data_IF_475638565805
#
_entry.id   IF_475638565805
#
_cell.length_a   1.000
_cell.length_b   1.000
_cell.length_c   1.000
_cell.angle_alpha   90.00
_cell.angle_beta   90.00
_cell.angle_gamma   90.00
#
_symmetry.space_group_name_H-M   'P 1'
#
loop_
_entity.id
_entity.type
_entity.pdbx_description
1 polymer ?
#
# COMPACT_ATOMS: atom_id res chain seq x y z
N UNK A 1 -38.05 -29.65 90.65
CA UNK A 1 -37.15 -28.76 90.28
C UNK A 1 -36.28 -28.81 89.29
N UNK A 2 -35.56 -28.36 88.54
CA UNK A 2 -34.39 -28.46 87.19
C UNK A 2 -35.31 -30.38 86.06
N UNK A 3 -35.62 -29.92 84.89
CA UNK A 3 -34.97 -29.02 83.56
C UNK A 3 -33.02 -28.78 83.71
N UNK A 4 -32.14 -29.09 83.12
CA UNK A 4 -32.31 -29.50 81.26
C UNK A 4 -30.78 -29.70 80.99
N UNK A 5 -30.56 -29.95 79.54
CA UNK A 5 -31.02 -31.22 78.53
C UNK A 5 -31.12 -32.33 77.84
N UNK A 6 -31.02 -32.46 76.46
CA UNK A 6 -30.35 -33.18 75.91
C UNK A 6 -30.31 -32.69 74.28
N UNK A 7 -28.41 -32.98 74.18
CA UNK A 7 -28.60 -32.87 72.95
C UNK A 7 -29.16 -33.56 71.88
N UNK A 8 -29.77 -33.04 70.44
CA UNK A 8 -30.29 -34.03 69.56
C UNK A 8 -29.22 -33.65 67.93
N UNK A 9 -28.35 -34.17 67.44
CA UNK A 9 -27.73 -33.80 66.11
C UNK A 9 -28.91 -33.78 65.01
N UNK A 10 -28.35 -32.28 64.50
CA UNK A 10 -29.38 -31.88 63.61
C UNK A 10 -28.51 -32.33 62.17
N UNK A 11 -28.75 -32.91 60.99
CA UNK A 11 -28.26 -32.93 60.07
C UNK A 11 -29.23 -32.01 59.12
N UNK A 12 -28.53 -31.38 58.62
CA UNK A 12 -28.87 -30.46 57.53
C UNK A 12 -28.71 -31.17 56.16
N UNK A 13 -29.87 -31.25 55.33
CA UNK A 13 -30.31 -32.13 54.18
C UNK A 13 -30.26 -30.65 53.16
N UNK A 14 -28.36 -30.85 53.00
CA UNK A 14 -28.75 -29.94 51.49
C UNK A 14 -29.84 -30.31 50.51
N UNK A 15 -30.39 -29.57 50.23
CA UNK A 15 -31.16 -29.74 48.81
C UNK A 15 -30.67 -29.36 47.33
N UNK A 16 -30.36 -29.83 46.65
CA UNK A 16 -29.87 -29.33 45.89
C UNK A 16 -31.08 -28.67 44.75
N UNK A 17 -31.11 -27.52 44.42
CA UNK A 17 -32.37 -26.38 43.52
C UNK A 17 -31.03 -26.85 42.11
N UNK A 18 -31.81 -28.04 41.23
CA UNK A 18 -31.67 -27.82 39.49
C UNK A 18 -32.41 -26.55 39.08
N UNK A 19 -31.24 -25.51 38.99
CA UNK A 19 -31.50 -24.44 38.17
C UNK A 19 -31.00 -25.07 36.43
N UNK A 20 -32.63 -25.25 35.99
CA UNK A 20 -32.58 -25.61 34.53
C UNK A 20 -31.89 -24.29 33.41
N UNK A 21 -31.38 -25.03 32.56
CA UNK A 21 -31.21 -23.89 31.56
C UNK A 21 -32.42 -22.87 30.35
N UNK A 22 -32.52 -21.68 30.56
CA UNK A 22 -32.82 -20.78 29.86
C UNK A 22 -32.41 -20.36 29.31
N UNK A 23 -32.25 -20.54 27.75
CA UNK A 23 -31.68 -19.90 26.91
C UNK A 23 -31.78 -18.53 26.70
N UNK A 24 -31.35 -17.52 27.36
CA UNK A 24 -31.15 -15.75 27.26
C UNK A 24 -30.75 -15.76 25.96
N UNK A 25 -31.98 -15.44 24.99
CA UNK A 25 -32.15 -14.29 23.80
C UNK A 25 -31.71 -13.13 24.56
N UNK A 26 -30.54 -13.10 24.14
CA UNK A 26 -29.53 -11.39 23.95
C UNK A 26 -30.43 -11.08 23.34
N UNK A 27 -31.39 -9.47 24.11
CA UNK A 27 -31.68 -8.69 22.92
C UNK A 27 -31.04 -7.34 22.39
N UNK A 28 -30.88 -7.45 21.24
CA UNK A 28 -30.38 -6.28 20.46
C UNK A 28 -30.41 -4.65 20.92
N UNK A 29 -29.06 -4.33 21.49
CA UNK A 29 -29.58 -2.86 21.92
C UNK A 29 -28.97 -2.66 23.41
N UNK A 30 -28.83 -3.88 24.37
CA UNK A 30 -27.94 -3.82 25.31
C UNK A 30 -26.67 -3.37 25.04
N UNK A 31 -25.99 -2.27 25.43
CA UNK A 31 -24.80 -1.39 25.22
C UNK A 31 -23.65 -2.56 26.41
N UNK A 32 -22.57 -2.74 25.34
CA UNK A 32 -21.53 -3.65 26.35
C UNK A 32 -20.90 -2.21 27.11
N UNK A 33 -20.40 -2.84 28.39
CA UNK A 33 -19.43 -2.08 29.14
C UNK A 33 -18.19 -2.89 29.49
N UNK A 34 -17.13 -2.27 28.79
CA UNK A 34 -16.20 -2.67 29.17
C UNK A 34 -15.39 -2.16 28.17
N UNK A 35 -13.86 -2.50 27.63
CA UNK A 35 -13.20 -2.78 26.97
C UNK A 35 -13.67 -3.89 25.40
N UNK A 36 -13.78 -3.07 24.67
CA UNK A 36 -14.01 -3.97 23.56
C UNK A 36 -12.86 -3.77 22.42
N UNK A 37 -12.94 -5.05 21.15
CA UNK A 37 -12.01 -4.60 20.04
C UNK A 37 -12.45 -3.37 19.49
N UNK A 38 -11.65 -2.81 18.74
CA UNK A 38 -11.92 -1.68 17.63
C UNK A 38 -12.59 -2.39 16.55
N UNK A 39 -12.83 -2.95 15.80
CA UNK A 39 -13.04 -3.80 14.87
C UNK A 39 -14.57 -4.50 15.66
N UNK A 40 -15.78 -3.56 15.60
CA UNK A 40 -16.53 -4.76 16.10
C UNK A 40 -17.80 -5.16 15.68
N UNK A 41 -17.53 -5.51 13.76
CA UNK A 41 -18.04 -6.28 13.12
C UNK A 41 -17.33 -6.87 12.11
N UNK A 42 -16.98 -7.95 11.95
CA UNK A 42 -16.74 -8.28 10.37
C UNK A 42 -17.65 -8.57 9.27
N UNK A 43 -16.87 -8.46 8.05
CA UNK A 43 -17.73 -8.55 6.76
C UNK A 43 -17.53 -9.91 6.05
N UNK A 44 -17.80 -11.01 5.78
CA UNK A 44 -17.29 -12.08 5.13
C UNK A 44 -17.60 -11.64 3.76
N UNK A 45 -16.34 -12.09 2.66
CA UNK A 45 -16.33 -11.98 1.49
C UNK A 45 -17.65 -12.58 0.66
N UNK A 46 -17.98 -13.95 1.41
CA UNK A 46 -19.46 -14.75 0.56
C UNK A 46 -20.56 -13.50 0.17
N UNK A 47 -20.98 -12.83 1.98
CA UNK A 47 -21.71 -11.92 2.02
C UNK A 47 -21.41 -10.55 0.56
N UNK A 48 -20.24 -10.52 0.42
CA UNK A 48 -20.14 -9.45 -0.62
C UNK A 48 -20.48 -9.89 -1.97
N UNK A 49 -19.85 -11.16 -2.27
CA UNK A 49 -20.15 -11.97 -3.73
C UNK A 49 -21.98 -11.98 -3.82
N UNK A 50 -22.88 -12.09 -2.44
CA UNK A 50 -23.98 -11.91 -2.82
C UNK A 50 -25.06 -11.03 -2.40
N UNK A 51 -23.90 -9.92 -2.70
CA UNK A 51 -24.29 -8.63 -3.00
C UNK A 51 -25.44 -7.78 -1.43
N UNK A 52 -25.07 -8.29 -0.64
CA UNK A 52 -25.80 -7.85 0.88
C UNK A 52 -25.37 -6.69 1.09
N UNK A 53 -24.09 -5.99 0.55
CA UNK A 53 -23.74 -4.81 0.69
C UNK A 53 -23.31 -3.86 -0.40
N UNK A 54 -24.19 -2.41 0.03
CA UNK A 54 -23.45 -1.56 -1.15
C UNK A 54 -22.15 -1.16 -1.10
N UNK A 55 -21.48 -0.37 -2.38
CA UNK A 55 -20.36 0.67 -2.18
C UNK A 55 -20.46 1.32 -1.08
N UNK A 56 -21.05 2.19 -0.63
CA UNK A 56 -21.25 2.71 0.03
C UNK A 56 -20.91 2.13 1.82
N UNK A 57 -21.54 1.61 1.98
CA UNK A 57 -21.32 0.69 3.04
C UNK A 57 -19.96 -0.14 3.44
N UNK A 58 -19.82 -0.95 2.06
CA UNK A 58 -18.31 -1.32 1.83
C UNK A 58 -17.12 -0.20 2.06
N UNK A 59 -17.19 0.64 1.91
CA UNK A 59 -16.23 2.06 1.88
C UNK A 59 -16.28 2.74 3.25
N UNK A 60 -17.41 2.55 4.24
CA UNK A 60 -17.25 2.99 5.06
C UNK A 60 -16.66 1.66 6.18
N UNK A 61 -17.03 0.67 6.17
CA UNK A 61 -16.41 0.01 6.97
C UNK A 61 -14.92 -0.32 6.49
N UNK A 62 -14.96 0.17 5.29
CA UNK A 62 -13.28 0.04 5.26
C UNK A 62 -12.60 1.30 5.71
N UNK A 63 -12.77 1.99 5.89
CA UNK A 63 -13.03 3.32 6.28
C UNK A 63 -12.84 3.43 7.87
N UNK A 64 -13.82 2.70 8.44
CA UNK A 64 -14.00 2.53 10.09
C UNK A 64 -12.44 1.51 10.21
N UNK A 65 -12.11 0.54 9.47
CA UNK A 65 -11.16 -0.32 9.59
C UNK A 65 -9.92 0.37 9.53
N UNK A 66 -9.77 0.96 8.60
CA UNK A 66 -8.64 2.16 8.21
C UNK A 66 -8.10 3.07 9.85
N UNK A 67 -9.31 3.66 10.31
CA UNK A 67 -9.29 4.22 11.62
C UNK A 67 -9.29 3.59 12.48
N UNK A 68 -9.49 2.45 12.96
CA UNK A 68 -9.37 1.26 13.87
C UNK A 68 -8.02 1.21 14.59
N UNK A 69 -8.24 2.12 16.01
CA UNK A 69 -6.97 1.80 16.59
C UNK A 69 -7.07 0.15 17.32
N UNK A 70 -6.63 -1.15 16.72
CA UNK A 70 -6.52 -2.24 16.81
C UNK A 70 -5.50 -2.45 17.92
N UNK A 71 -6.22 -3.29 19.03
CA UNK A 71 -6.13 -3.98 20.39
C UNK A 71 -5.75 -5.20 20.44
N UNK A 72 -5.58 -5.64 21.75
CA UNK A 72 -5.56 -6.76 22.29
C UNK A 72 -6.62 -7.66 22.38
N UNK A 73 -7.73 -6.98 21.88
CA UNK A 73 -9.53 -7.88 21.94
C UNK A 73 -9.64 -7.75 20.28
N UNK A 74 -8.87 -7.36 19.29
CA UNK A 74 -9.00 -7.13 17.94
C UNK A 74 -7.98 -8.36 17.12
N UNK A 75 -6.76 -9.03 18.57
CA UNK A 75 -5.59 -9.83 18.00
C UNK A 75 -4.18 -9.26 17.40
N UNK A 76 -4.24 -7.76 18.20
CA UNK A 76 -2.88 -7.31 17.80
C UNK A 76 -1.92 -7.23 18.68
N UNK A 77 -0.64 -7.56 17.93
CA UNK A 77 0.47 -7.88 18.37
C UNK A 77 1.43 -8.68 18.02
N UNK A 78 1.14 -9.72 17.11
CA UNK A 78 1.86 -10.57 16.66
C UNK A 78 3.20 -11.39 17.67
N UNK A 79 2.76 -11.87 18.54
CA UNK A 79 3.78 -12.13 19.87
C UNK A 79 4.66 -12.76 19.83
N UNK A 80 4.28 -14.32 18.78
CA UNK A 80 5.52 -15.57 18.21
C UNK A 80 5.73 -15.25 16.63
N UNK A 81 5.54 -14.09 16.32
CA UNK A 81 5.77 -13.86 14.58
C UNK A 81 6.24 -12.15 14.56
N UNK A 82 7.41 -12.73 13.36
CA UNK A 82 7.42 -11.29 12.48
C UNK A 82 6.76 -10.95 11.50
N UNK A 83 6.94 -9.34 10.87
CA UNK A 83 6.18 -8.85 10.19
C UNK A 83 6.22 -9.62 8.94
N UNK A 84 7.16 -10.84 8.02
CA UNK A 84 7.15 -11.38 7.41
C UNK A 84 6.81 -12.86 7.62
N UNK A 85 5.95 -13.38 8.47
CA UNK A 85 5.39 -14.28 9.21
C UNK A 85 6.50 -15.57 9.49
N UNK A 86 7.22 -15.28 9.79
CA UNK A 86 8.49 -16.47 10.31
C UNK A 86 8.33 -16.07 12.00
N UNK A 87 8.56 -17.16 12.66
CA UNK A 87 8.84 -17.11 13.85
C UNK A 87 9.77 -16.12 14.74
N UNK A 88 9.13 -15.75 15.68
CA UNK A 88 9.97 -14.75 16.88
C UNK A 88 10.18 -15.21 18.58
N UNK A 89 10.63 -14.55 19.27
CA UNK A 89 10.54 -15.16 20.71
C UNK A 89 9.16 -14.05 21.21
N UNK A 90 8.21 -14.55 21.92
CA UNK A 90 7.16 -14.03 22.37
C UNK A 90 7.12 -12.52 23.42
N UNK A 91 6.67 -11.99 22.98
CA UNK A 91 6.63 -10.37 23.10
C UNK A 91 5.01 -9.70 23.69
N UNK A 92 5.11 -9.31 24.89
CA UNK A 92 3.62 -8.79 25.50
C UNK A 92 4.19 -7.50 25.54
N UNK A 93 2.62 -7.03 26.64
CA UNK A 93 2.39 -5.44 26.75
C UNK A 93 3.41 -5.57 27.89
N UNK A 94 4.52 -4.48 28.27
CA UNK A 94 4.84 -3.19 27.35
C UNK A 94 5.61 -3.35 26.27
N UNK A 95 6.06 -4.65 25.60
CA UNK A 95 7.52 -5.26 24.45
C UNK A 95 6.94 -5.71 23.14
N UNK A 96 5.53 -5.61 23.46
CA UNK A 96 5.11 -6.01 22.10
C UNK A 96 5.27 -4.93 20.65
N UNK A 97 5.39 -3.73 20.87
CA UNK A 97 5.88 -2.45 20.11
C UNK A 97 7.19 -2.68 19.63
N UNK A 98 7.73 -2.23 18.73
CA UNK A 98 8.89 -2.01 18.30
C UNK A 98 8.90 -0.72 17.16
N UNK A 99 9.72 0.36 17.58
CA UNK A 99 9.70 1.13 16.35
C UNK A 99 10.44 1.47 15.06
N UNK A 100 11.34 -0.09 14.50
CA UNK A 100 12.23 -0.63 13.65
C UNK A 100 11.24 -1.86 12.70
N UNK A 101 11.56 -2.75 13.53
CA UNK A 101 10.85 -4.09 13.24
C UNK A 101 9.44 -4.38 13.06
N UNK A 102 8.61 -3.31 13.78
CA UNK A 102 7.20 -2.87 13.96
C UNK A 102 6.45 -4.31 15.07
N UNK A 103 5.42 -4.48 15.49
CA UNK A 103 4.29 -3.33 15.55
C UNK A 103 4.64 -2.14 16.01
N UNK A 104 4.33 -1.40 14.93
CA UNK A 104 5.05 0.34 14.92
C UNK A 104 3.81 1.30 14.97
N UNK A 105 2.50 1.33 15.07
CA UNK A 105 1.33 1.88 14.99
C UNK A 105 0.19 0.30 15.41
N UNK A 106 -0.79 1.34 16.01
CA UNK A 106 -2.26 0.61 16.19
C UNK A 106 -3.50 1.29 15.05
N UNK A 107 -3.19 1.84 13.87
CA UNK A 107 -4.06 2.11 13.21
C UNK A 107 -3.49 2.79 11.55
N UNK A 108 -3.67 2.63 10.79
CA UNK A 108 -3.22 3.06 9.46
C UNK A 108 -3.64 4.05 9.41
N UNK A 109 -4.31 5.36 9.59
CA UNK A 109 -4.67 6.48 9.94
C UNK A 109 -3.59 7.32 10.92
N UNK A 110 -2.68 6.73 11.54
CA UNK A 110 -1.82 7.01 12.25
C UNK A 110 -0.92 7.47 11.55
N UNK A 111 -0.86 7.04 10.26
CA UNK A 111 0.96 7.33 9.67
C UNK A 111 0.03 8.44 8.30
N UNK A 112 -1.04 7.10 8.20
CA UNK A 112 -2.05 8.31 6.52
C UNK A 112 -2.82 9.10 6.92
N UNK A 113 -2.43 10.85 7.30
CA UNK A 113 -3.21 11.63 7.32
C UNK A 113 -3.11 12.95 7.32
N UNK A 114 -2.16 13.23 6.01
CA UNK A 114 -1.86 14.04 5.67
C UNK A 114 -1.93 14.70 4.54
N UNK A 115 -2.53 15.32 3.30
CA UNK A 115 -3.51 16.63 4.54
C UNK A 115 -4.84 16.32 5.12
N UNK A 116 -5.34 14.62 4.66
CA UNK A 116 -6.60 14.07 5.16
C UNK A 116 -6.40 12.45 5.35
N UNK A 117 -7.15 11.84 5.90
CA UNK A 117 -7.25 10.50 5.84
C UNK A 117 -6.89 9.63 4.91
N UNK A 118 -6.05 8.83 4.67
CA UNK A 118 -5.31 8.39 3.62
C UNK A 118 -4.27 9.16 2.54
N UNK A 119 -4.09 9.85 3.51
CA UNK A 119 -2.71 11.13 2.23
C UNK A 119 -1.37 10.21 3.25
N UNK A 120 -0.26 11.24 2.89
CA UNK A 120 1.04 10.78 3.01
C UNK A 120 0.83 11.18 4.90
N UNK A 121 2.64 11.51 5.21
CA UNK A 121 2.74 11.87 6.64
C UNK A 121 4.24 12.12 7.16
N UNK A 122 4.35 12.72 7.78
CA UNK A 122 5.29 13.26 8.25
C UNK A 122 6.72 12.52 8.96
N UNK A 123 7.94 13.09 9.03
CA UNK A 123 8.97 12.47 9.12
C UNK A 123 8.93 11.77 10.05
N UNK A 124 8.03 12.37 11.09
CA UNK A 124 7.74 11.55 12.52
C UNK A 124 7.27 10.19 12.64
N UNK A 125 6.73 9.87 11.72
CA UNK A 125 5.74 8.94 11.20
C UNK A 125 6.88 7.98 10.36
N UNK A 126 7.75 8.14 9.49
CA UNK A 126 8.30 7.12 9.05
C UNK A 126 9.08 5.64 8.85
N UNK A 127 8.49 4.50 8.47
CA UNK A 127 8.70 3.53 8.55
C UNK A 127 9.95 2.66 8.43
N UNK A 128 10.39 1.84 8.81
CA UNK A 128 11.68 1.09 8.69
C UNK A 128 11.50 -0.11 7.45
N UNK A 129 11.53 -0.21 6.48
CA UNK A 129 10.91 -1.59 5.49
C UNK A 129 12.33 -2.27 5.70
N UNK A 130 12.11 -3.82 5.84
CA UNK A 130 12.78 -5.23 5.64
C UNK A 130 13.35 -5.29 7.07
N UNK A 131 13.35 -4.62 7.71
CA UNK A 131 13.26 -4.36 9.04
C UNK A 131 11.98 -5.72 9.83
N UNK A 132 11.27 -5.58 9.18
CA UNK A 132 10.24 -6.41 10.08
C UNK A 132 10.75 -8.09 9.53
N UNK A 133 11.33 -8.24 8.74
CA UNK A 133 11.91 -9.27 8.64
C UNK A 133 12.95 -10.14 9.63
N UNK A 134 13.34 -9.12 10.75
CA UNK A 134 14.10 -9.60 11.81
C UNK A 134 13.28 -9.58 13.10
N UNK A 135 13.59 -10.43 13.96
CA UNK A 135 12.89 -11.05 15.36
C UNK A 135 12.28 -10.09 16.19
N UNK A 136 13.20 -9.03 16.59
CA UNK A 136 13.19 -7.86 16.89
C UNK A 136 13.84 -7.32 17.09
N UNK A 137 13.67 -5.47 16.71
CA UNK A 137 15.04 -4.74 16.30
C UNK A 137 15.43 -3.88 17.46
N UNK A 138 16.31 -4.13 18.31
CA UNK A 138 16.94 -3.53 19.67
C UNK A 138 18.61 -3.06 19.58
N UNK A 139 18.73 -1.35 19.76
CA UNK A 139 20.01 -1.05 20.33
C UNK A 139 20.33 -1.15 21.56
N UNK A 140 19.79 -1.50 23.13
CA UNK A 140 19.94 -1.84 24.39
C UNK A 140 20.00 -3.62 24.32
N UNK A 141 19.72 -4.00 23.43
CA UNK A 141 19.30 -5.61 22.99
C UNK A 141 20.47 -6.41 23.12
N UNK A 142 20.63 -7.64 23.05
CA UNK A 142 21.41 -8.88 22.80
C UNK A 142 22.38 -9.10 21.67
N UNK A 143 23.07 -8.90 21.40
CA UNK A 143 23.79 -8.86 20.19
C UNK A 143 24.02 -10.60 19.41
N UNK A 144 23.04 -11.37 20.33
CA UNK A 144 22.82 -12.90 19.86
C UNK A 144 21.63 -12.48 19.18
N UNK A 145 20.36 -11.76 19.41
CA UNK A 145 19.25 -11.38 19.08
C UNK A 145 19.52 -10.60 18.12
N UNK A 146 19.78 -9.69 17.90
CA UNK A 146 20.20 -8.68 16.42
C UNK A 146 21.58 -8.77 16.22
N UNK A 147 22.26 -10.05 16.08
CA UNK A 147 23.54 -9.77 15.95
C UNK A 147 24.60 -8.94 15.55
N UNK A 148 25.99 -9.86 15.42
CA UNK A 148 26.80 -8.56 15.53
C UNK A 148 27.04 -7.63 14.28
N UNK A 149 26.75 -6.27 14.76
CA UNK A 149 27.14 -4.84 14.17
C UNK A 149 25.98 -4.05 13.30
N UNK A 150 24.87 -5.03 14.07
CA UNK A 150 23.45 -3.94 13.50
C UNK A 150 23.47 -2.75 13.72
N UNK A 151 23.26 -1.70 12.61
CA UNK A 151 23.19 -0.33 12.88
C UNK A 151 21.73 -0.13 12.25
N UNK A 152 20.84 0.94 12.26
CA UNK A 152 19.56 1.26 11.94
C UNK A 152 20.04 1.29 10.16
N UNK A 153 20.94 1.73 9.65
CA UNK A 153 20.81 1.65 8.07
C UNK A 153 21.51 0.13 7.11
N UNK A 154 21.82 -0.30 8.63
CA UNK A 154 21.54 -2.30 7.77
C UNK A 154 20.85 -2.96 8.34
N UNK A 155 19.89 -2.37 9.24
CA UNK A 155 18.65 -3.37 9.39
C UNK A 155 17.20 -3.41 8.73
N UNK A 156 17.02 -2.05 8.19
CA UNK A 156 16.06 -1.68 7.19
C UNK A 156 16.30 -0.20 6.36
N UNK A 157 15.43 0.43 5.67
CA UNK A 157 15.36 1.06 5.29
C UNK A 157 14.29 2.17 5.12
N UNK A 158 15.04 3.25 5.76
CA UNK A 158 13.87 4.69 6.14
C UNK A 158 12.99 5.06 4.75
N UNK A 159 11.71 4.99 5.45
CA UNK A 159 10.46 5.62 4.36
C UNK A 159 9.61 6.70 4.57
N UNK A 160 9.31 7.38 4.15
CA UNK A 160 8.28 8.49 4.30
C UNK A 160 6.53 7.66 3.87
N UNK A 161 5.55 8.32 4.67
CA UNK A 161 4.75 7.27 4.33
C UNK A 161 3.89 7.92 2.83
N UNK A 162 3.48 7.16 2.42
CA UNK A 162 2.97 7.13 0.83
C UNK A 162 1.26 8.01 0.53
N UNK A 163 0.63 8.57 -0.02
CA UNK A 163 -0.36 9.02 -0.51
C UNK A 163 -1.17 7.91 -1.03
N UNK A 164 -2.40 7.66 -0.86
CA UNK A 164 -3.30 6.73 -1.12
C UNK A 164 -4.26 7.38 -2.51
N UNK A 165 -4.30 9.10 -2.07
CA UNK A 165 -5.45 9.63 -2.96
C UNK A 165 -4.96 8.80 -4.79
N UNK A 166 -6.43 8.89 -5.09
CA UNK A 166 -6.55 8.25 -6.85
C UNK A 166 -5.85 6.81 -6.84
N UNK A 167 -5.35 6.35 -5.51
CA UNK A 167 -4.42 4.81 -5.67
C UNK A 167 -5.39 4.35 -6.91
N UNK A 168 -6.68 3.71 -6.96
CA UNK A 168 -7.46 2.76 -7.96
C UNK A 168 -7.18 3.31 -9.37
N UNK A 169 -6.76 4.42 -9.67
CA UNK A 169 -6.89 4.75 -11.61
C UNK A 169 -5.15 4.49 -11.65
N UNK A 170 -4.07 4.08 -10.33
CA UNK A 170 -3.00 4.36 -10.38
C UNK A 170 -2.77 2.59 -11.24
N UNK A 171 -3.49 1.53 -10.06
CA UNK A 171 -3.18 0.16 -10.50
C UNK A 171 -3.99 -0.12 -11.34
N UNK A 172 -4.90 0.53 -11.74
CA UNK A 172 -5.59 0.19 -12.99
C UNK A 172 -5.05 0.58 -14.22
N UNK A 173 -3.76 1.43 -14.44
CA UNK A 173 -3.03 1.91 -15.19
C UNK A 173 -1.98 0.74 -15.52
N UNK A 174 -1.24 -0.01 -14.13
CA UNK A 174 -0.55 -0.99 -13.85
C UNK A 174 -0.98 -1.75 -14.17
N UNK A 175 -2.27 -2.58 -14.17
CA UNK A 175 -2.98 -3.73 -13.99
C UNK A 175 -3.62 -3.59 -16.12
N UNK A 176 -3.36 -2.28 -16.70
CA UNK A 176 -3.04 -2.44 -17.97
C UNK A 176 -2.07 -2.73 -18.95
N UNK A 177 -1.21 -1.92 -18.15
CA UNK A 177 0.36 -1.89 -18.81
C UNK A 177 1.40 -3.62 -18.62
N UNK A 178 0.57 -4.00 -17.48
CA UNK A 178 1.29 -5.40 -17.22
C UNK A 178 0.32 -6.13 -18.29
N UNK A 179 -1.08 -5.93 -18.25
CA UNK A 179 -1.58 -7.51 -19.30
C UNK A 179 -1.13 -6.55 -21.02
N UNK A 180 -0.48 -5.78 -21.26
CA UNK A 180 -0.60 -5.21 -22.73
C UNK A 180 1.27 -5.80 -22.97
N UNK A 181 2.16 -5.78 -21.97
CA UNK A 181 3.53 -6.56 -21.45
C UNK A 181 3.27 -7.87 -21.81
N UNK A 182 2.24 -8.24 -21.18
CA UNK A 182 2.35 -10.11 -21.33
C UNK A 182 1.99 -10.39 -22.60
N UNK A 183 1.04 -9.10 -23.29
CA UNK A 183 0.23 -9.81 -24.57
C UNK A 183 1.35 -10.01 -26.15
N UNK A 184 1.95 -8.49 -25.50
CA UNK A 184 3.21 -8.09 -25.93
C UNK A 184 4.64 -10.18 -26.00
N UNK A 185 5.19 -10.47 -24.75
CA UNK A 185 6.03 -11.07 -24.72
C UNK A 185 4.83 -12.56 -25.40
N UNK A 186 3.92 -13.38 -24.99
CA UNK A 186 2.92 -14.26 -25.37
C UNK A 186 3.08 -14.39 -26.78
N UNK A 187 2.93 -13.12 -27.98
CA UNK A 187 2.64 -13.05 -29.27
C UNK A 187 4.34 -13.01 -29.99
N UNK A 188 5.45 -12.48 -28.70
CA UNK A 188 6.85 -12.90 -29.28
C UNK A 188 7.06 -14.34 -29.31
N UNK A 189 6.87 -14.89 -28.56
CA UNK A 189 6.61 -16.55 -27.51
C UNK A 189 5.97 -17.36 -28.84
N UNK A 190 4.68 -17.04 -29.20
CA UNK A 190 3.89 -17.78 -30.24
C UNK A 190 4.84 -17.60 -31.59
N UNK A 191 5.65 -16.27 -32.06
CA UNK A 191 6.33 -15.97 -33.29
C UNK A 191 7.62 -16.93 -33.29
N UNK A 192 8.31 -17.17 -31.86
CA UNK A 192 9.52 -17.49 -31.92
C UNK A 192 9.04 -19.08 -32.27
N UNK A 193 8.25 -19.93 -31.68
CA UNK A 193 7.91 -21.24 -31.91
C UNK A 193 7.40 -21.44 -33.34
N UNK A 194 6.69 -21.01 -34.00
CA UNK A 194 6.15 -21.21 -35.15
C UNK A 194 7.08 -20.89 -36.29
N UNK A 195 8.66 -19.95 -36.03
CA UNK A 195 9.71 -19.78 -37.22
C UNK A 195 10.26 -20.46 -36.71
N UNK A 196 10.87 -20.93 -35.98
CA UNK A 196 12.04 -21.65 -35.19
C UNK A 196 13.31 -21.03 -35.10
N UNK A 197 12.66 -19.48 -34.74
CA UNK A 197 14.09 -18.69 -34.67
C UNK A 197 13.66 -17.72 -33.81
N UNK A 198 14.92 -16.84 -32.45
CA UNK A 198 14.44 -16.22 -31.42
C UNK A 198 13.82 -14.88 -32.55
N UNK A 199 12.90 -14.63 -31.22
CA UNK A 199 12.14 -13.36 -31.59
C UNK A 199 11.75 -12.25 -30.53
N UNK A 200 12.72 -11.23 -30.96
CA UNK A 200 12.98 -10.11 -29.72
C UNK A 200 11.81 -9.06 -30.01
N UNK A 201 10.86 -8.75 -29.01
CA UNK A 201 10.08 -7.57 -28.71
C UNK A 201 10.65 -6.45 -27.97
N UNK A 202 10.11 -5.46 -28.33
CA UNK A 202 9.98 -4.55 -27.61
C UNK A 202 8.93 -4.23 -26.82
N UNK A 203 9.36 -3.75 -25.50
CA UNK A 203 7.97 -3.51 -24.25
C UNK A 203 7.71 -2.31 -24.19
N UNK A 204 6.59 -2.09 -24.72
CA UNK A 204 6.21 -0.67 -24.55
C UNK A 204 4.69 -0.58 -25.07
N UNK A 205 4.39 -0.19 -23.49
CA UNK A 205 2.60 0.58 -23.37
C UNK A 205 2.11 1.90 -22.70
N UNK A 206 1.65 2.41 -22.94
CA UNK A 206 1.38 3.76 -23.09
C UNK A 206 2.48 5.01 -23.29
N UNK A 207 3.04 4.47 -24.40
CA UNK A 207 3.91 5.58 -24.47
C UNK A 207 4.94 5.34 -23.22
N UNK A 208 5.07 4.28 -22.89
CA UNK A 208 6.71 4.20 -21.68
C UNK A 208 7.11 2.66 -22.62
N UNK A 209 8.49 2.95 -22.33
CA UNK A 209 9.30 1.49 -23.09
C UNK A 209 10.12 1.08 -21.14
N UNK A 210 9.96 -0.42 -21.30
CA UNK A 210 10.45 -1.16 -20.15
C UNK A 210 11.88 -2.70 -21.31
N UNK A 211 12.26 -1.56 -22.03
CA UNK A 211 13.09 -2.69 -22.57
C UNK A 211 12.13 -3.31 -23.56
N UNK A 212 12.70 -4.59 -23.49
CA UNK A 212 12.86 -5.69 -24.79
C UNK A 212 13.17 -7.29 -23.84
N UNK A 213 12.25 -8.33 -24.96
CA UNK A 213 12.45 -9.36 -24.24
C UNK A 213 12.33 -10.46 -25.55
N UNK A 214 13.36 -11.17 -25.42
CA UNK A 214 13.62 -12.35 -26.45
C UNK A 214 13.37 -13.83 -26.48
N UNK A 215 12.54 -14.12 -26.71
CA UNK A 215 11.81 -15.65 -26.49
C UNK A 215 12.35 -16.27 -27.69
N UNK A 216 13.37 -17.66 -27.27
CA UNK A 216 13.61 -18.29 -27.69
C UNK A 216 12.68 -19.84 -28.16
N UNK A 217 13.37 -20.09 -29.66
CA UNK A 217 12.46 -21.92 -29.62
C UNK A 217 12.11 -22.64 -29.14
N UNK A 218 12.50 -22.91 -28.45
CA UNK A 218 12.43 -23.94 -27.15
C UNK A 218 11.55 -23.38 -26.22
N UNK A 219 10.82 -22.57 -25.97
CA UNK A 219 9.92 -21.88 -24.33
C UNK A 219 11.04 -21.30 -23.80
N UNK A 220 12.66 -21.27 -23.86
CA UNK A 220 13.02 -20.23 -23.05
C UNK A 220 12.80 -18.60 -23.00
N UNK A 221 12.82 -17.83 -22.25
CA UNK A 221 12.75 -16.13 -22.34
C UNK A 221 13.89 -15.97 -21.52
N UNK A 222 14.76 -14.81 -22.96
CA UNK A 222 15.47 -14.11 -22.49
C UNK A 222 15.08 -12.47 -21.83
N UNK A 223 14.87 -12.02 -20.78
CA UNK A 223 14.65 -11.05 -20.44
C UNK A 223 15.47 -9.99 -19.92
N UNK A 224 16.83 -10.38 -19.91
CA UNK A 224 17.89 -9.45 -19.58
C UNK A 224 18.33 -7.91 -20.03
N UNK A 225 17.35 -7.57 -21.13
CA UNK A 225 17.51 -6.27 -21.94
C UNK A 225 15.77 -5.56 -21.29
N UNK A 226 15.25 -6.11 -20.37
CA UNK A 226 13.74 -5.42 -19.68
C UNK A 226 14.51 -4.76 -18.40
N UNK A 227 13.81 -3.47 -18.55
CA UNK A 227 13.77 -2.00 -17.62
C UNK A 227 12.91 -1.79 -16.66
N UNK A 228 13.40 -1.42 -15.80
CA UNK A 228 12.42 -0.75 -14.82
C UNK A 228 11.06 -1.43 -14.23
N UNK A 229 10.89 -2.61 -14.42
CA UNK A 229 10.24 -3.95 -14.11
C UNK A 229 10.87 -5.21 -13.89
N UNK A 230 10.43 -6.52 -12.81
CA UNK A 230 10.93 -7.34 -12.61
C UNK A 230 10.88 -8.37 -13.77
N UNK A 231 11.61 -9.16 -14.00
CA UNK A 231 11.53 -10.82 -15.51
C UNK A 231 9.81 -11.17 -15.52
N UNK A 232 9.57 -10.75 -14.41
CA UNK A 232 7.32 -11.26 -14.98
C UNK A 232 6.81 -9.83 -15.48
N UNK A 233 7.22 -8.74 -15.62
CA UNK A 233 6.57 -8.26 -16.79
C UNK A 233 5.60 -7.41 -15.42
N UNK A 234 5.86 -7.69 -14.31
CA UNK A 234 4.31 -7.40 -13.72
C UNK A 234 5.11 -5.30 -13.04
N UNK A 235 4.02 -4.76 -13.39
CA UNK A 235 4.31 -2.79 -12.90
C UNK A 235 3.69 -2.84 -11.49
N UNK A 236 4.43 -2.59 -10.88
CA UNK A 236 4.20 -2.08 -9.55
C UNK A 236 4.15 -0.97 -8.83
N UNK A 237 2.79 -0.35 -8.78
CA UNK A 237 3.09 0.98 -8.38
C UNK A 237 2.77 1.69 -7.13
N UNK A 238 3.13 0.50 -6.44
CA UNK A 238 2.84 1.24 -4.74
C UNK A 238 4.33 0.98 -3.93
N UNK A 239 4.53 1.59 -2.89
CA UNK A 239 5.85 1.75 -2.69
C UNK A 239 6.84 2.99 -3.15
N UNK A 240 7.61 2.76 -2.61
CA UNK A 240 8.82 4.15 -2.95
C UNK A 240 10.18 3.62 -3.98
N UNK A 241 9.67 1.61 -4.13
CA UNK A 241 10.39 0.69 -5.07
C UNK A 241 9.99 0.00 -6.17
N UNK A 242 8.50 0.61 -5.84
CA UNK A 242 7.71 -0.20 -6.68
C UNK A 242 7.69 -1.94 -6.86
N UNK A 243 6.92 -1.81 -5.29
CA UNK A 243 7.48 -3.30 -4.76
C UNK A 243 6.40 -4.25 -4.84
N UNK A 244 5.15 -3.84 -4.77
CA UNK A 244 3.78 -3.98 -4.25
C UNK A 244 2.98 -3.58 -5.70
N UNK A 245 2.27 -4.89 -5.94
CA UNK A 245 1.35 -4.90 -7.20
C UNK A 245 0.18 -4.15 -7.08
N UNK A 246 -0.77 -4.64 -6.07
CA UNK A 246 -2.11 -3.74 -5.58
C UNK A 246 -2.37 -3.43 -4.60
N UNK A 247 -3.20 -2.96 -3.63
CA UNK A 247 -4.25 -2.36 -2.81
C UNK A 247 -4.20 -3.44 -2.29
N UNK A 248 -4.81 -4.51 -1.93
CA UNK A 248 -4.98 -6.05 -1.63
C UNK A 248 -3.46 -5.84 -0.75
N UNK A 249 -2.40 -6.57 -1.53
CA UNK A 249 -1.11 -6.70 -1.09
C UNK A 249 -0.38 -5.67 -0.18
N UNK A 250 -1.08 -4.15 -0.51
CA UNK A 250 -0.21 -3.43 0.32
C UNK A 250 -1.15 -3.18 1.67
N UNK A 251 -2.41 -3.29 1.41
CA UNK A 251 -3.11 -3.35 2.52
C UNK A 251 -3.03 -4.96 3.59
N UNK A 252 -2.49 -5.91 3.24
CA UNK A 252 -2.02 -6.81 3.85
C UNK A 252 -0.74 -7.30 4.26
N UNK A 253 0.05 -6.78 3.90
CA UNK A 253 1.45 -6.48 4.40
C UNK A 253 1.73 -5.25 5.62
N UNK A 254 0.92 -4.19 5.15
CA UNK A 254 0.53 -3.21 6.10
C UNK A 254 0.21 -4.20 7.51
N UNK A 255 -1.10 -4.59 7.65
CA UNK A 255 -1.40 -4.92 9.06
C UNK A 255 -0.78 -5.90 10.03
N UNK A 256 -0.56 -6.91 8.73
CA UNK A 256 0.91 -7.66 9.67
C UNK A 256 2.63 -6.98 9.60
N UNK A 257 2.98 -6.15 9.24
CA UNK A 257 3.75 -5.33 9.40
C UNK A 257 3.72 -4.39 10.56
N UNK A 258 2.88 -3.27 10.29
CA UNK A 258 2.56 -1.93 10.94
C UNK A 258 2.14 -2.49 12.72
N UNK A 259 0.91 -3.38 12.47
CA UNK A 259 -0.01 -3.01 13.22
C UNK A 259 -0.14 -4.61 14.19
N UNK A 260 0.89 -6.05 13.39
CA UNK A 260 0.55 -7.19 14.13
C UNK A 260 -0.83 -7.58 14.14
N UNK A 261 -2.00 -7.75 12.78
CA UNK A 261 -2.74 -8.24 12.51
C UNK A 261 -3.29 -8.96 11.73
N UNK A 262 -3.12 -10.24 11.66
CA UNK A 262 -3.87 -11.10 10.75
C UNK A 262 -5.00 -11.34 9.79
N UNK A 263 -4.80 -11.39 8.22
CA UNK A 263 -6.22 -11.54 7.49
C UNK A 263 -6.36 -12.82 7.16
N UNK A 264 -7.14 -13.25 7.22
CA UNK A 264 -7.59 -14.76 6.97
C UNK A 264 -7.17 -15.47 5.77
N UNK A 265 -6.82 -14.91 4.30
CA UNK A 265 -6.10 -15.23 3.42
C UNK A 265 -4.39 -15.01 3.19
N UNK A 266 -3.73 -14.58 4.66
CA UNK A 266 -2.06 -15.08 4.70
C UNK A 266 -2.40 -15.88 6.23
N UNK A 267 -2.87 -16.09 6.88
CA UNK A 267 -2.81 -16.77 8.33
C UNK A 267 -4.03 -18.35 7.59
N UNK A 268 -4.38 -18.11 6.85
CA UNK A 268 -5.33 -19.43 6.79
C UNK A 268 -6.92 -19.42 7.80
N UNK A 269 -7.68 -20.01 7.11
CA UNK A 269 -8.91 -19.80 8.03
C UNK A 269 -9.13 -20.68 9.96
N UNK A 270 -9.45 -20.16 10.33
CA UNK A 270 -8.46 -20.69 11.80
C UNK A 270 -7.78 -21.19 12.37
N UNK A 271 -6.50 -20.46 11.80
CA UNK A 271 -5.70 -20.54 12.13
C UNK A 271 -4.62 -19.67 13.50
N UNK A 272 -3.94 -19.94 14.28
CA UNK A 272 -3.14 -19.08 14.80
C UNK A 272 -1.87 -18.81 15.08
N UNK A 273 -1.02 -18.23 13.98
CA UNK A 273 0.61 -19.03 13.70
C UNK A 273 1.16 -17.82 14.13
N UNK A 274 1.09 -16.62 14.89
CA UNK A 274 1.77 -15.45 15.58
C UNK A 274 1.28 -16.13 17.64
N UNK A 275 0.53 -16.67 18.00
CA UNK A 275 -0.11 -17.47 18.96
C UNK A 275 -0.19 -16.42 20.38
N UNK A 276 -1.13 -15.36 19.89
CA UNK A 276 -1.77 -14.75 20.64
C UNK A 276 -3.01 -15.10 21.12
N UNK A 277 -4.03 -15.64 20.66
CA UNK A 277 -4.93 -17.05 21.34
C UNK A 277 -6.42 -16.11 20.62
N UNK A 278 -5.67 -15.64 18.87
CA UNK A 278 -7.38 -15.09 17.88
C UNK A 278 -7.13 -15.70 17.05
N UNK A 279 -8.07 -16.22 16.04
CA UNK A 279 -7.77 -16.32 14.76
C UNK A 279 -8.98 -15.50 14.17
N UNK A 280 -8.69 -15.62 12.57
CA UNK A 280 -9.84 -14.97 11.79
C UNK A 280 -9.81 -13.25 11.65
N UNK A 281 -8.79 -12.82 12.53
CA UNK A 281 -8.88 -11.14 12.67
C UNK A 281 -8.94 -10.40 12.06
N UNK A 282 -8.91 -10.61 11.00
CA UNK A 282 -9.50 -9.72 9.84
C UNK A 282 -9.88 -10.31 8.63
N UNK A 283 -11.46 -10.57 7.87
CA UNK A 283 -11.67 -11.50 7.42
C UNK A 283 -11.72 -10.64 5.87
N UNK A 284 -11.51 -11.89 4.90
CA UNK A 284 -11.36 -11.80 3.27
C UNK A 284 -12.05 -10.17 2.57
N UNK A 285 -13.07 -10.02 3.46
CA UNK A 285 -13.96 -9.07 3.27
C UNK A 285 -13.99 -7.67 3.59
N UNK A 286 -13.15 -7.69 5.10
CA UNK A 286 -12.54 -6.97 5.91
C UNK A 286 -11.65 -6.35 4.86
N UNK A 287 -10.48 -6.66 4.19
CA UNK A 287 -9.92 -6.41 3.29
C UNK A 287 -10.25 -6.07 1.92
N UNK A 288 -11.52 -6.59 1.38
CA UNK A 288 -12.16 -6.35 0.24
C UNK A 288 -12.81 -4.74 0.61
N UNK A 289 -13.32 -4.83 1.94
CA UNK A 289 -13.63 -3.10 2.17
C UNK A 289 -12.18 -2.17 2.26
N UNK A 290 -11.52 -2.37 2.97
CA UNK A 290 -10.26 -1.68 3.21
C UNK A 290 -9.79 -1.50 1.65
N UNK A 291 -9.62 -2.36 0.71
CA UNK A 291 -8.62 -1.75 -0.59
C UNK A 291 -10.05 -1.10 -1.73
N UNK A 292 -11.50 -0.98 -1.26
CA UNK A 292 -12.31 -0.59 -1.78
C UNK A 292 -12.40 1.02 -1.25
N UNK A 293 -11.94 0.97 -0.03
CA UNK A 293 -12.24 2.37 0.76
C UNK A 293 -10.86 2.95 0.13
N UNK A 294 -9.69 2.29 0.05
CA UNK A 294 -8.59 2.74 -0.74
C UNK A 294 -8.38 3.74 -2.05
N UNK A 295 -9.06 2.84 -2.97
CA UNK A 295 -9.33 2.56 -4.36
C UNK A 295 -10.15 3.81 -4.85
N UNK A 296 -11.32 4.28 -4.01
CA UNK A 296 -12.17 4.99 -4.07
C UNK A 296 -11.69 6.29 -3.31
N UNK A 297 -10.52 6.53 -3.05
CA UNK A 297 -10.00 7.74 -2.23
C UNK A 297 -9.67 8.87 -3.64
N UNK A 298 -10.40 10.22 -3.29
CA UNK A 298 -10.44 11.18 -4.50
C UNK A 298 -9.09 11.26 -4.96
N UNK A 299 -9.33 11.40 -6.95
CA UNK A 299 -8.40 11.77 -7.32
C UNK A 299 -7.90 13.35 -7.09
N UNK A 300 -7.02 13.44 -7.05
CA UNK A 300 -6.45 14.57 -6.85
C UNK A 300 -6.17 15.41 -7.75
N UNK A 301 -6.09 17.05 -7.88
CA UNK A 301 -6.37 17.69 -9.18
C UNK A 301 -5.62 18.66 -9.17
N UNK A 302 -5.70 19.85 -10.16
CA UNK A 302 -4.66 20.71 -10.48
C UNK A 302 -5.42 22.20 -10.05
N UNK A 303 -4.86 22.77 -8.67
CA UNK A 303 -5.48 24.29 -8.21
C UNK A 303 -5.29 24.82 -9.09
N UNK A 304 -6.24 26.03 -9.55
CA UNK A 304 -5.83 26.91 -10.50
C UNK A 304 -5.28 28.09 -9.51
N UNK A 305 -4.54 29.04 -9.94
CA UNK A 305 -3.99 29.79 -8.96
C UNK A 305 -4.73 31.48 -8.71
N UNK A 306 -4.52 32.13 -7.76
CA UNK A 306 -5.70 33.01 -7.35
C UNK A 306 -4.94 34.39 -8.19
N UNK A 307 -3.78 34.81 -8.39
CA UNK A 307 -3.66 35.95 -9.15
C UNK A 307 -3.00 35.43 -10.57
N UNK A 308 -3.37 36.60 -11.44
CA UNK A 308 -2.90 36.27 -12.75
C UNK A 308 -1.40 35.90 -13.32
N UNK A 309 -0.31 36.79 -11.94
CA UNK A 309 1.18 36.53 -12.15
C UNK A 309 1.34 35.46 -12.19
N UNK A 310 0.62 34.42 -11.36
CA UNK A 310 0.90 33.18 -10.51
C UNK A 310 0.28 31.93 -11.83
N UNK A 311 -1.07 32.30 -12.49
CA UNK A 311 -1.05 31.68 -13.41
C UNK A 311 -0.33 31.77 -14.69
N UNK A 312 0.19 33.01 -15.32
CA UNK A 312 1.12 33.32 -16.23
C UNK A 312 2.08 32.17 -15.55
N UNK A 313 2.97 32.47 -14.46
CA UNK A 313 3.79 31.37 -13.81
C UNK A 313 3.88 29.73 -13.79
N UNK A 314 2.64 29.43 -13.86
CA UNK A 314 2.23 28.08 -14.24
C UNK A 314 1.98 27.86 -15.44
N UNK A 315 1.59 28.57 -16.59
CA UNK A 315 1.69 28.13 -17.62
C UNK A 315 2.68 28.04 -18.13
N UNK A 316 3.91 29.22 -17.81
CA UNK A 316 5.17 29.15 -17.95
C UNK A 316 6.29 28.38 -17.72
N UNK A 317 5.73 27.86 -16.33
CA UNK A 317 6.39 26.45 -15.58
C UNK A 317 6.58 25.14 -15.88
N UNK A 318 5.17 24.86 -16.55
CA UNK A 318 4.60 23.85 -17.48
C UNK A 318 5.33 23.22 -18.58
N UNK A 319 6.03 24.60 -19.19
CA UNK A 319 6.52 24.57 -20.68
C UNK A 319 8.05 24.55 -19.86
N UNK A 320 8.44 24.98 -18.92
CA UNK A 320 9.90 24.54 -18.32
C UNK A 320 9.85 23.46 -17.96
N UNK A 321 8.97 22.85 -17.50
CA UNK A 321 8.99 21.44 -17.22
C UNK A 321 9.06 20.18 -18.10
N UNK A 322 8.40 20.12 -19.12
CA UNK A 322 8.61 19.83 -20.76
C UNK A 322 9.75 20.13 -21.50
N UNK A 323 10.09 21.38 -21.14
CA UNK A 323 11.85 21.94 -21.92
C UNK A 323 12.70 20.95 -21.74
N UNK A 324 12.49 21.17 -19.94
CA UNK A 324 14.04 20.53 -19.69
C UNK A 324 13.81 19.03 -19.47
N UNK A 325 13.12 18.54 -20.04
CA UNK A 325 12.83 17.09 -19.73
C UNK A 325 12.73 16.26 -18.72
N UNK A 326 11.74 16.67 -17.90
CA UNK A 326 11.21 16.10 -16.95
C UNK A 326 10.23 15.05 -17.02
N UNK A 327 9.33 15.35 -18.48
CA UNK A 327 8.25 14.64 -18.73
C UNK A 327 9.06 13.51 -19.53
N UNK A 328 9.69 13.01 -19.11
CA UNK A 328 10.40 11.63 -19.70
C UNK A 328 10.22 10.98 -19.20
N UNK A 329 10.37 10.88 -17.69
CA UNK A 329 9.76 10.06 -16.72
C UNK A 329 8.20 10.39 -15.60
N UNK A 330 8.06 11.61 -15.70
CA UNK A 330 7.27 12.32 -14.80
C UNK A 330 5.87 12.45 -16.11
N UNK A 331 5.71 11.69 -16.65
CA UNK A 331 4.36 11.92 -18.05
C UNK A 331 3.22 12.09 -17.54
N UNK A 332 2.51 13.33 -18.23
CA UNK A 332 1.36 14.06 -17.41
C UNK A 332 0.63 13.37 -17.45
N UNK A 333 0.32 12.87 -18.56
CA UNK A 333 -0.95 11.72 -18.66
C UNK A 333 -1.17 10.30 -18.92
N UNK A 334 -1.16 9.56 -18.43
CA UNK A 334 -1.65 8.16 -19.47
C UNK A 334 -2.72 7.76 -19.45
N UNK A 335 -3.13 7.04 -20.94
CA UNK A 335 -4.24 6.25 -21.35
C UNK A 335 -4.96 5.12 -20.71
N UNK A 336 -6.02 5.39 -19.95
CA UNK A 336 -6.31 4.14 -19.25
C UNK A 336 -8.06 3.90 -19.96
N UNK A 337 -8.16 2.78 -20.88
CA UNK A 337 -9.06 1.51 -21.53
C UNK A 337 -10.60 1.79 -20.16
N UNK A 338 -10.55 1.27 -19.02
CA UNK A 338 -11.73 1.12 -18.30
C UNK A 338 -11.22 1.91 -16.92
N UNK A 339 -12.29 2.59 -16.50
CA UNK A 339 -12.55 3.22 -15.10
C UNK A 339 -13.05 2.00 -13.69
N UNK A 340 -13.42 0.61 -14.37
CA UNK A 340 -13.76 -0.70 -13.47
C UNK A 340 -12.58 -0.76 -12.92
N UNK A 341 -12.36 -0.57 -11.29
CA UNK A 341 -12.01 -1.21 -10.88
C UNK A 341 -12.65 -3.05 -9.99
N UNK A 342 -12.15 -3.84 -10.46
CA UNK A 342 -12.22 -5.23 -10.08
C UNK A 342 -11.30 -5.55 -8.74
N UNK A 343 -12.25 -6.32 -7.59
CA UNK A 343 -11.62 -6.63 -6.79
C UNK A 343 -12.27 -8.13 -6.57
N UNK A 344 -11.09 -9.25 -6.20
CA UNK A 344 -10.06 -9.26 -6.00
C UNK A 344 -9.07 -8.62 -7.52
N UNK A 345 -8.17 -8.13 -7.40
CA UNK A 345 -7.40 -7.90 -8.69
C UNK A 345 -6.47 -9.16 -9.24
N UNK A 346 -5.70 -8.87 -10.52
CA UNK A 346 -5.77 -9.91 -11.80
C UNK A 346 -4.49 -10.63 -11.40
N UNK A 347 -3.74 -9.39 -10.44
CA UNK A 347 -1.99 -9.54 -10.50
C UNK A 347 -1.85 -9.97 -8.90
N UNK A 348 -2.79 -9.86 -7.60
CA UNK A 348 -2.50 -10.17 -6.44
C UNK A 348 -1.85 -11.38 -6.60
N UNK A 349 -0.59 -11.21 -5.30
CA UNK A 349 0.11 -12.85 -5.26
C UNK A 349 -0.65 -13.91 -4.89
N UNK A 350 -0.06 -15.27 -4.70
CA UNK A 350 -0.93 -16.49 -4.71
C UNK A 350 -0.70 -16.50 -2.91
N UNK A 351 -0.21 -15.96 -2.40
CA UNK A 351 -0.74 -15.89 -0.55
C UNK A 351 -2.16 -14.62 -0.21
N UNK A 352 -2.70 -13.91 -1.50
CA UNK A 352 -3.63 -13.05 -1.56
C UNK A 352 -4.70 -13.36 -2.12
N UNK A 353 -6.07 -13.01 -1.99
CA UNK A 353 -7.30 -13.49 -2.40
C UNK A 353 -6.84 -12.67 -4.31
N UNK A 354 -6.93 -14.15 -5.03
CA UNK A 354 -7.57 -13.27 -6.87
C UNK A 354 -8.57 -13.91 -6.89
N UNK A 355 -8.87 -13.70 -8.51
CA UNK A 355 -10.09 -13.58 -9.28
C UNK A 355 -10.68 -14.98 -8.90
N UNK A 356 -10.14 -16.58 -9.17
CA UNK A 356 -9.72 -17.76 -9.19
C UNK A 356 -10.24 -18.35 -7.43
N UNK A 357 -10.75 -16.90 -6.73
CA UNK A 357 -10.91 -18.01 -5.15
C UNK A 357 -12.33 -17.62 -5.12
N UNK A 358 -12.75 -16.80 -5.75
CA UNK A 358 -14.26 -15.62 -6.00
C UNK A 358 -15.30 -16.36 -6.96
N UNK A 359 -16.32 -16.58 -5.91
CA UNK A 359 -17.91 -16.85 -6.94
C UNK A 359 -18.09 -15.71 -8.27
N UNK A 360 -17.62 -14.55 -8.26
CA UNK A 360 -18.17 -13.43 -8.69
C UNK A 360 -17.16 -12.39 -8.11
N UNK A 361 -16.34 -11.69 -8.82
CA UNK A 361 -15.34 -10.30 -8.52
C UNK A 361 -16.81 -9.14 -8.25
N UNK A 362 -16.26 -8.20 -7.29
CA UNK A 362 -16.89 -6.99 -7.26
C UNK A 362 -16.45 -6.35 -8.38
N UNK A 363 -17.25 -5.36 -8.81
CA UNK A 363 -16.53 -4.59 -9.96
C UNK A 363 -17.62 -2.76 -9.22
N UNK A 364 -16.39 -2.09 -9.48
CA UNK A 364 -16.43 -1.00 -8.71
C UNK A 364 -16.04 0.12 -10.06
N UNK A 365 -17.19 1.28 -10.40
CA UNK A 365 -16.89 2.36 -11.31
C UNK A 365 -16.36 3.11 -10.69
N UNK A 366 -14.85 3.29 -10.91
CA UNK A 366 -14.44 4.93 -10.09
C UNK A 366 -14.65 5.94 -10.95
N UNK A 367 -15.29 6.49 -12.21
CA UNK A 367 -15.72 7.22 -12.58
C UNK A 367 -16.57 8.73 -11.53
N UNK A 368 -17.12 8.37 -10.54
CA UNK A 368 -17.66 9.07 -9.65
C UNK A 368 -16.48 10.20 -8.28
N UNK A 369 -15.34 9.65 -8.80
CA UNK A 369 -14.30 9.94 -7.93
C UNK A 369 -12.62 10.30 -8.95
N UNK A 370 -13.29 11.37 -9.54
CA UNK A 370 -12.57 11.82 -11.17
C UNK A 370 -13.15 12.87 -11.87
N UNK A 371 -13.27 14.03 -11.75
CA UNK A 371 -13.66 15.34 -12.63
C UNK A 371 -12.86 15.43 -13.75
N UNK A 372 -13.63 15.78 -15.15
CA UNK A 372 -13.00 16.43 -16.02
C UNK A 372 -11.93 15.94 -17.01
N UNK A 373 -12.32 15.25 -16.60
CA UNK A 373 -11.10 13.77 -17.22
C UNK A 373 -11.28 13.79 -19.22
N UNK A 374 -10.34 14.22 -19.57
CA UNK A 374 -9.83 14.36 -21.08
C UNK A 374 -9.69 12.66 -21.71
N UNK A 375 -10.44 12.71 -22.91
CA UNK A 375 -10.41 11.78 -23.42
C UNK A 375 -9.41 11.45 -24.76
N UNK A 376 -8.58 10.44 -25.55
CA UNK A 376 -7.86 10.67 -26.63
C UNK A 376 -8.64 10.28 -27.60
N UNK A 377 -7.96 10.26 -28.76
CA UNK A 377 -8.95 9.59 -30.14
C UNK A 377 -9.33 8.45 -30.42
N UNK A 378 -8.50 7.49 -30.04
CA UNK A 378 -9.10 5.95 -29.61
C UNK A 378 -10.41 6.09 -28.29
N UNK A 379 -10.72 6.99 -27.24
CA UNK A 379 -11.68 7.10 -26.63
C UNK A 379 -11.33 6.78 -24.87
N UNK A 380 -10.08 6.31 -24.94
CA UNK A 380 -9.72 5.98 -23.38
C UNK A 380 -9.04 7.32 -22.78
N UNK A 381 -9.53 6.96 -21.31
CA UNK A 381 -9.32 8.14 -20.50
C UNK A 381 -7.98 8.95 -20.22
N UNK A 382 -7.51 10.04 -20.06
CA UNK A 382 -6.07 10.60 -20.03
C UNK A 382 -6.17 10.86 -18.49
N UNK A 383 -5.30 9.86 -17.45
CA UNK A 383 -5.05 10.38 -16.20
C UNK A 383 -4.56 11.14 -16.00
N UNK A 384 -4.36 12.03 -15.07
CA UNK A 384 -3.45 12.97 -14.94
C UNK A 384 -1.81 12.69 -14.30
N UNK A 385 -1.39 11.64 -14.31
CA UNK A 385 -0.63 10.88 -13.25
C UNK A 385 0.99 11.96 -12.98
N UNK A 386 1.50 11.90 -14.30
CA UNK A 386 2.88 12.61 -13.76
C UNK A 386 3.74 11.40 -13.42
N UNK A 387 3.44 10.89 -13.83
CA UNK A 387 4.59 8.84 -13.87
C UNK A 387 4.41 8.09 -14.86
N UNK A 388 5.03 7.11 -15.41
CA UNK A 388 5.85 6.41 -16.01
C UNK A 388 5.66 5.11 -15.73
N UNK A 389 5.38 4.74 -14.34
CA UNK A 389 5.14 4.14 -13.51
C UNK A 389 6.54 2.49 -13.49
N UNK A 390 7.79 3.66 -13.71
CA UNK A 390 8.83 2.67 -13.99
C UNK A 390 9.51 3.21 -13.25
N UNK A 391 10.40 2.16 -12.75
CA UNK A 391 11.80 2.26 -11.83
C UNK A 391 12.96 2.87 -12.79
N UNK A 392 13.72 3.64 -12.44
CA UNK A 392 15.16 4.36 -12.49
C UNK A 392 16.42 4.53 -11.88
N UNK A 393 17.71 4.42 -12.21
CA UNK A 393 18.57 5.17 -11.23
C UNK A 393 18.18 6.25 -10.83
N UNK A 394 18.57 6.92 -9.72
CA UNK A 394 18.27 8.07 -9.57
C UNK A 394 19.70 8.58 -9.10
N UNK A 395 20.80 7.67 -9.05
CA UNK A 395 22.16 7.92 -8.36
C UNK A 395 22.41 8.24 -7.16
N UNK A 396 23.83 8.32 -6.58
CA UNK A 396 24.62 7.72 -5.50
C UNK A 396 23.89 8.88 -4.98
N UNK A 397 23.14 10.06 -4.48
CA UNK A 397 22.83 11.15 -3.44
C UNK A 397 21.57 10.30 -2.83
N UNK A 398 20.51 9.45 -3.76
CA UNK A 398 19.43 8.81 -3.10
C UNK A 398 19.82 7.09 -2.79
N UNK A 399 20.86 6.75 -3.34
CA UNK A 399 21.38 5.40 -2.98
C UNK A 399 21.69 5.65 -1.29
N UNK A 400 20.30 5.53 -0.45
CA UNK A 400 20.87 5.85 1.01
C UNK A 400 20.45 4.42 1.16
N UNK A 401 20.01 3.28 0.79
CA UNK A 401 19.26 1.78 1.42
C UNK A 401 20.89 1.01 1.63
N UNK A 402 20.49 0.20 1.86
CA UNK A 402 21.73 -1.07 2.53
C UNK A 402 21.35 -2.75 1.89
N UNK A 403 20.04 -2.81 3.06
CA UNK A 403 19.11 -3.72 2.44
C UNK A 403 18.60 -4.06 1.18
N UNK A 404 18.28 -4.72 0.32
CA UNK A 404 17.35 -5.12 -0.73
C UNK A 404 16.28 -4.96 -0.50
N UNK A 405 15.09 -4.69 -0.97
CA UNK A 405 13.52 -4.56 -1.20
C UNK A 405 13.52 -5.17 -2.23
N UNK A 406 12.95 -6.33 -1.75
CA UNK A 406 12.45 -7.79 -3.04
C UNK A 406 13.19 -7.78 -3.67
N UNK A 407 14.94 -7.49 -3.38
CA UNK A 407 15.59 -8.10 -4.66
C UNK A 407 16.08 -6.62 -5.50
N UNK A 408 15.34 -5.63 -5.64
CA UNK A 408 15.52 -4.58 -6.14
C UNK A 408 16.72 -3.59 -5.87
N UNK A 409 17.42 -3.32 -7.11
CA UNK A 409 18.74 -2.41 -6.63
C UNK A 409 18.60 -1.59 -5.96
N UNK A 410 19.49 -0.76 -4.78
CA UNK A 410 19.45 0.43 -3.78
C UNK A 410 19.45 1.83 -4.39
N UNK A 411 19.90 1.68 -5.47
CA UNK A 411 19.78 3.15 -6.38
C UNK A 411 18.44 2.96 -7.86
N UNK A 412 17.60 2.00 -7.45
CA UNK A 412 16.63 2.13 -8.39
C UNK A 412 15.46 2.37 -7.36
N UNK A 413 14.60 3.76 -8.14
CA UNK A 413 12.96 4.05 -7.62
C UNK A 413 12.38 4.02 -8.52
N UNK A 414 10.87 3.69 -8.05
CA UNK A 414 9.58 3.97 -9.07
C UNK A 414 9.50 5.44 -9.07
N UNK A 415 9.29 5.98 -10.68
CA UNK A 415 9.02 6.90 -10.96
C UNK A 415 7.73 7.59 -10.12
N UNK A 416 7.69 8.49 -9.05
CA UNK A 416 6.44 8.61 -7.80
C UNK A 416 5.41 9.49 -8.48
N UNK A 417 4.13 9.10 -8.55
CA UNK A 417 3.14 10.38 -9.15
C UNK A 417 3.27 11.58 -8.21
N UNK A 418 3.30 12.60 -9.67
CA UNK A 418 3.38 14.13 -9.20
C UNK A 418 1.62 14.30 -8.76
N UNK A 419 0.71 14.12 -9.03
CA UNK A 419 -0.26 13.61 -8.68
C UNK A 419 -0.89 13.96 -7.36
N UNK A 420 -0.93 15.10 -6.78
CA UNK A 420 -1.15 15.27 -5.55
C UNK A 420 -0.32 15.60 -4.79
N UNK A 421 0.83 15.52 -5.04
CA UNK A 421 2.12 14.78 -4.23
C UNK A 421 2.52 16.53 -3.36
N UNK A 422 2.14 18.07 -3.84
CA UNK A 422 2.32 18.78 -2.99
C UNK A 422 1.41 19.41 -1.97
N UNK A 423 0.19 18.06 -1.36
CA UNK A 423 -0.53 18.77 -0.17
C UNK A 423 0.34 17.56 0.77
N UNK A 424 1.64 16.91 0.37
CA UNK A 424 1.68 15.91 1.30
C UNK A 424 3.22 15.99 1.83
N UNK A 425 3.84 17.23 2.15
CA UNK A 425 5.12 17.54 2.49
C UNK A 425 5.47 16.69 3.72
N UNK A 426 6.59 15.80 3.60
CA UNK A 426 8.18 16.55 3.16
C UNK A 426 8.46 15.61 2.01
N UNK A 427 8.83 16.08 1.16
CA UNK A 427 9.60 15.01 -0.04
C UNK A 427 10.57 14.10 -0.25
N UNK A 428 10.61 13.59 -0.96
CA UNK A 428 11.89 12.28 -1.49
C UNK A 428 11.19 11.07 -0.50
N UNK A 429 11.63 9.66 -1.01
CA UNK A 429 11.48 8.32 -0.31
C UNK A 429 11.50 8.57 0.72
N UNK A 430 12.64 9.23 1.85
CA UNK A 430 12.81 9.42 2.97
C UNK A 430 11.98 10.54 3.51
N UNK A 431 11.50 11.72 3.31
CA UNK A 431 11.19 12.13 3.12
C UNK A 431 12.05 13.65 3.85
N UNK A 432 13.12 14.05 3.47
CA UNK A 432 14.42 14.90 3.88
C UNK A 432 14.15 16.06 2.91
N UNK A 433 13.57 16.32 1.83
CA UNK A 433 13.27 17.15 0.68
C UNK A 433 11.97 18.27 2.18
N UNK A 434 12.67 19.65 2.47
CA UNK A 434 11.37 20.62 2.81
C UNK A 434 10.75 21.45 1.18
N UNK A 435 11.91 21.46 0.25
CA UNK A 435 11.44 22.42 -0.65
C UNK A 435 11.39 21.10 -2.10
N UNK A 436 10.31 21.95 -3.25
CA UNK A 436 10.72 21.12 -4.42
C UNK A 436 11.95 21.72 -4.97
N UNK A 437 12.46 22.69 -4.76
CA UNK A 437 13.98 22.80 -5.36
C UNK A 437 15.33 21.88 -4.74
N UNK A 438 14.79 21.49 -3.48
CA UNK A 438 15.85 20.48 -2.88
C UNK A 438 15.54 19.09 -3.57
N UNK A 439 14.30 18.73 -3.75
CA UNK A 439 14.14 17.55 -4.30
C UNK A 439 14.24 17.14 -5.70
N UNK A 440 14.09 18.43 -6.64
CA UNK A 440 14.45 18.31 -7.97
C UNK A 440 16.10 18.03 -7.76
N UNK A 441 16.66 18.87 -7.06
CA UNK A 441 18.17 18.82 -7.01
C UNK A 441 18.81 17.33 -6.36
N UNK A 442 17.76 17.20 -6.20
CA UNK A 442 18.73 15.81 -5.00
C UNK A 442 18.50 14.99 -6.49
N UNK A 443 17.87 15.23 -7.46
CA UNK A 443 17.90 13.69 -8.36
C UNK A 443 19.07 13.79 -9.50
N UNK A 444 19.54 12.49 -9.65
CA UNK A 444 20.75 11.65 -10.36
C UNK A 444 20.74 10.83 -11.53
N UNK A 445 21.60 10.25 -11.72
CA UNK A 445 21.47 8.82 -12.65
C UNK A 445 21.23 9.47 -13.64
N UNK A 446 19.80 8.81 -14.17
CA UNK A 446 19.13 8.34 -15.58
C UNK A 446 18.78 10.07 -15.72
N UNK A 447 18.57 10.74 -14.42
CA UNK A 447 17.36 12.04 -14.62
C UNK A 447 18.89 13.42 -14.31
N UNK A 448 20.17 12.86 -14.69
CA UNK A 448 21.19 14.01 -14.31
C UNK A 448 21.31 15.04 -15.14
N UNK A 449 20.87 14.88 -16.62
CA UNK A 449 20.57 16.01 -17.38
C UNK A 449 19.51 16.97 -17.27
N UNK A 450 18.67 16.24 -16.45
CA UNK A 450 16.93 17.20 -15.89
C UNK A 450 17.60 17.90 -15.05
N UNK A 451 18.26 17.45 -13.70
CA UNK A 451 18.45 17.81 -12.66
C UNK A 451 19.53 19.24 -13.27
N UNK A 452 20.77 19.21 -13.60
CA UNK A 452 21.83 19.89 -13.91
C UNK A 452 20.78 21.13 -14.76
N UNK A 453 19.93 21.15 -16.14
CA UNK A 453 19.29 21.89 -16.92
C UNK A 453 18.38 23.14 -15.70
N UNK A 454 17.52 22.36 -14.86
CA UNK A 454 17.00 23.01 -13.41
C UNK A 454 17.97 23.75 -12.88
N UNK A 455 19.07 23.45 -12.38
CA UNK A 455 20.01 23.82 -11.90
C UNK A 455 20.62 25.66 -12.64
N UNK A 456 20.70 25.06 -13.92
CA UNK A 456 21.16 26.85 -14.68
C UNK A 456 20.44 27.34 -15.38
N UNK A 457 18.65 27.27 -14.78
CA UNK A 457 17.82 28.18 -14.49
C UNK A 457 17.30 29.13 -14.07
N UNK A 458 17.37 30.23 -15.05
CA UNK A 458 17.08 31.94 -13.98
C UNK A 458 16.31 31.42 -12.53
N UNK A 459 16.31 32.55 -11.44
CA UNK A 459 15.72 32.17 -10.16
C UNK A 459 14.18 32.49 -10.52
N UNK A 460 13.55 32.82 -11.80
CA UNK A 460 12.02 33.41 -12.39
C UNK A 460 11.98 31.82 -12.81
N UNK A 461 12.66 31.01 -13.40
CA UNK A 461 12.16 30.16 -14.68
C UNK A 461 12.41 28.93 -13.39
N UNK A 462 12.93 28.81 -12.27
CA UNK A 462 12.82 28.21 -11.15
C UNK A 462 11.64 28.23 -10.43
N UNK A 463 11.35 29.82 -9.94
CA UNK A 463 9.84 29.87 -9.38
C UNK A 463 8.73 29.06 -10.24
N UNK A 464 8.91 29.54 -11.15
CA UNK A 464 7.50 29.23 -12.30
C UNK A 464 7.44 27.67 -12.37
N UNK A 465 8.12 27.42 -12.68
CA UNK A 465 8.29 25.71 -12.73
C UNK A 465 7.84 25.35 -11.32
N UNK A 466 8.58 25.65 -10.22
CA UNK A 466 7.83 25.54 -8.62
C UNK A 466 6.82 25.74 -8.48
N UNK A 467 6.16 26.89 -9.11
CA UNK A 467 5.05 27.68 -9.23
C UNK A 467 3.46 26.36 -9.56
N UNK A 468 4.67 25.81 -10.86
CA UNK A 468 3.29 24.71 -11.59
C UNK A 468 3.04 23.49 -10.90
N UNK A 469 4.35 22.97 -10.10
CA UNK A 469 4.40 22.04 -9.55
C UNK A 469 3.42 22.02 -8.26
N UNK A 470 3.47 22.93 -7.39
CA UNK A 470 2.53 23.68 -6.48
C UNK A 470 0.94 23.55 -6.49
N UNK A 471 0.48 23.26 -7.91
CA UNK A 471 -0.98 23.55 -8.49
C UNK A 471 -1.33 22.09 -7.94
N UNK A 472 0.10 21.14 -8.22
CA UNK A 472 -0.81 19.72 -7.92
C UNK A 472 -1.28 18.77 -6.96
N UNK A 473 -2.47 18.94 -6.32
CA UNK A 473 -2.59 19.53 -4.84
C UNK A 473 -3.58 18.12 -4.40
N UNK A 474 -4.14 17.61 -3.67
CA UNK A 474 -5.35 16.67 -2.95
C UNK A 474 -6.24 17.55 -2.85
N UNK A 475 -7.57 17.65 -3.29
CA UNK A 475 -8.57 18.55 -3.08
C UNK A 475 -9.24 17.02 -2.39
N UNK A 476 -9.40 17.59 -0.69
CA UNK A 476 -9.87 16.82 0.20
C UNK A 476 -11.62 16.85 0.64
N UNK A 477 -12.45 18.23 0.26
CA UNK A 477 -13.00 18.02 0.09
C UNK A 477 -13.43 19.29 1.90
#
# INVERSE_FOLDING_TARGET
MARRWALGCLAVALSLVAAGCSDATMEPGAGVIGEEPAVKRHITQADIEAGEYTLEELVAHGRDIFMASFNTLDGAGRPEQHGKGGPRKRREMPDNFNRISAPDANACMACHNLPALGGGGDNAVNVFLVADSLPFVDFDGDPVENGPNQTLKTVGDERNTVGMFGSGFIELLAREMTSDMHALRDAGCLAAADSGKPATVELVTKGVSFGSVTCLPDGSLDASAVEGVDEDLIVRPFHQKGAVVSLREFANNATIQHHGMLSIEQAGEGEDPDVDGYVNELTRGDITALVLFQATLPAPVQVEPETQAERDAVVYGRRLFDLIGCTQCHKPTLPLSSLEFVEPGPFNPDNDLGPDDVAVSYVVDLSPFITDLERDEEGNHLIPVFTDLKRHDMGDFLDNDAPLQNGIPTRLWLTRKLWGFFSEPPFLHHGRATLISEAILAHGGEAQTQRDAFEELSDYDKAALTEFLMTLRIDAG
#
